data_IF_680914567434
#
_entry.id   IF_680914567434
#
_cell.length_a   1.000
_cell.length_b   1.000
_cell.length_c   1.000
_cell.angle_alpha   90.00
_cell.angle_beta   90.00
_cell.angle_gamma   90.00
#
_symmetry.space_group_name_H-M   'P 1'
#
loop_
_entity.id
_entity.type
_entity.pdbx_description
1 polymer ?
#
# COMPACT_ATOMS: atom_id res chain seq x y z
N UNK A 1 10.65 -31.78 1.47
CA UNK A 1 10.72 -30.24 1.93
C UNK A 1 9.42 -30.13 2.13
N UNK A 2 8.65 -30.00 1.12
CA UNK A 2 6.90 -29.88 0.64
C UNK A 2 6.11 -30.45 1.94
N UNK A 3 6.70 -31.35 2.50
CA UNK A 3 5.98 -32.23 3.39
C UNK A 3 5.78 -31.42 5.00
N UNK A 4 6.69 -30.58 5.23
CA UNK A 4 6.68 -29.90 6.67
C UNK A 4 6.14 -29.06 6.97
N UNK A 5 6.29 -28.02 5.41
CA UNK A 5 5.42 -26.99 5.18
C UNK A 5 3.95 -26.98 5.17
N UNK A 6 3.41 -28.05 4.53
CA UNK A 6 1.85 -28.55 4.79
C UNK A 6 1.37 -28.92 6.71
N UNK A 7 2.38 -29.26 7.61
CA UNK A 7 1.86 -29.59 8.77
C UNK A 7 2.04 -28.30 9.55
N UNK A 8 3.11 -27.28 9.13
CA UNK A 8 2.32 -26.01 10.07
C UNK A 8 1.19 -25.19 9.67
N UNK A 9 0.56 -25.45 8.07
CA UNK A 9 -0.56 -24.63 8.30
C UNK A 9 -1.43 -24.97 8.64
N UNK A 10 -1.26 -26.68 8.75
CA UNK A 10 -2.55 -27.76 9.62
C UNK A 10 -2.77 -27.39 10.95
N UNK A 11 -1.30 -27.09 11.69
CA UNK A 11 -1.21 -26.83 13.34
C UNK A 11 -2.33 -25.92 13.62
N UNK A 12 -2.13 -25.27 13.06
CA UNK A 12 -3.02 -23.00 13.10
C UNK A 12 -4.49 -23.49 13.10
N UNK A 13 -5.18 -24.61 12.55
CA UNK A 13 -6.56 -24.71 12.45
C UNK A 13 -6.88 -25.62 13.65
N UNK A 14 -6.55 -25.09 14.78
CA UNK A 14 -7.30 -25.17 16.11
C UNK A 14 -8.50 -24.32 16.23
N UNK A 15 -10.37 -24.97 16.24
CA UNK A 15 -11.31 -24.76 16.69
C UNK A 15 -11.57 -23.51 17.17
N UNK A 16 -10.80 -22.82 17.74
CA UNK A 16 -10.69 -21.48 18.64
C UNK A 16 -10.06 -20.39 17.61
N UNK A 17 -9.06 -21.11 16.61
CA UNK A 17 -7.90 -19.92 16.65
C UNK A 17 -8.70 -20.13 15.08
N UNK A 18 -9.04 -20.67 14.43
CA UNK A 18 -10.14 -20.83 13.45
C UNK A 18 -10.81 -19.36 13.00
N UNK A 19 -11.73 -19.47 13.72
CA UNK A 19 -12.75 -18.42 13.84
C UNK A 19 -12.08 -16.98 14.23
N UNK A 20 -10.53 -16.48 15.43
CA UNK A 20 -10.44 -15.38 15.62
C UNK A 20 -9.60 -15.21 14.66
N UNK A 21 -8.72 -16.12 13.53
CA UNK A 21 -8.05 -15.50 12.71
C UNK A 21 -8.66 -14.70 11.78
N UNK A 22 -9.85 -15.53 11.12
CA UNK A 22 -10.59 -14.04 9.94
C UNK A 22 -11.15 -13.74 10.39
N UNK A 23 -11.82 -13.20 12.09
CA UNK A 23 -12.33 -11.68 12.92
C UNK A 23 -10.94 -10.90 12.32
N UNK A 24 -10.03 -11.06 13.07
CA UNK A 24 -8.78 -10.55 12.93
C UNK A 24 -8.73 -10.03 11.52
N UNK A 25 -8.22 -10.87 10.88
CA UNK A 25 -8.03 -10.25 9.31
C UNK A 25 -9.09 -9.46 8.90
N UNK A 26 -10.56 -9.97 9.31
CA UNK A 26 -11.51 -8.67 9.03
C UNK A 26 -11.13 -7.80 8.83
N UNK A 27 -11.41 -7.17 10.51
CA UNK A 27 -11.18 -6.19 11.26
C UNK A 27 -9.98 -5.81 10.58
N UNK A 28 -8.28 -6.29 10.59
CA UNK A 28 -7.15 -5.58 9.72
C UNK A 28 -7.37 -5.02 8.46
N UNK A 29 -7.94 -5.99 7.20
CA UNK A 29 -8.64 -5.72 6.56
C UNK A 29 -9.24 -4.61 6.16
N UNK A 30 -10.30 -4.49 7.32
CA UNK A 30 -11.39 -2.88 6.84
C UNK A 30 -10.31 -1.55 7.23
N UNK A 31 -9.67 -1.52 8.43
CA UNK A 31 -9.00 -1.01 9.15
C UNK A 31 -7.84 -0.57 7.68
N UNK A 32 -7.26 -1.68 7.06
CA UNK A 32 -6.19 -1.49 5.95
C UNK A 32 -6.73 -0.78 4.70
N UNK A 33 -8.14 -1.16 4.77
CA UNK A 33 -9.32 -0.72 3.33
C UNK A 33 -9.70 0.78 3.79
N UNK A 34 -10.23 1.37 5.10
CA UNK A 34 -10.37 2.74 5.56
C UNK A 34 -9.11 3.54 5.14
N UNK A 35 -7.85 2.85 5.14
CA UNK A 35 -6.41 3.76 5.35
C UNK A 35 -6.47 3.65 4.00
N UNK A 36 -6.98 3.26 2.80
CA UNK A 36 -6.66 3.17 1.17
C UNK A 36 -5.59 3.07 0.91
N UNK A 37 -4.61 2.71 1.27
CA UNK A 37 -3.23 2.27 0.96
C UNK A 37 -3.38 0.95 0.00
N UNK A 38 -4.02 -0.68 0.04
CA UNK A 38 -4.29 -1.39 -0.37
C UNK A 38 -3.49 -2.58 -0.21
N UNK A 39 -3.29 -2.55 1.52
CA UNK A 39 -2.57 -4.19 2.24
C UNK A 39 -1.33 -3.87 2.16
N UNK A 40 -0.43 -3.81 1.15
CA UNK A 40 0.80 -4.52 0.97
C UNK A 40 1.76 -3.77 1.25
N UNK A 41 1.51 -2.86 2.11
CA UNK A 41 2.62 -2.47 3.16
C UNK A 41 2.45 -3.27 4.16
N UNK A 42 1.60 -3.80 4.54
CA UNK A 42 1.21 -4.36 6.36
C UNK A 42 1.55 -5.95 5.97
N UNK A 43 1.19 -6.56 4.28
CA UNK A 43 1.81 -8.03 4.04
C UNK A 43 2.76 -7.89 4.18
N UNK A 44 3.94 -7.21 3.74
CA UNK A 44 5.24 -7.77 3.44
C UNK A 44 6.11 -8.14 4.97
N UNK A 45 5.81 -7.29 6.08
CA UNK A 45 6.58 -7.35 7.17
C UNK A 45 5.63 -8.82 7.88
N UNK A 46 4.45 -8.33 7.89
CA UNK A 46 3.62 -9.83 8.73
C UNK A 46 4.24 -11.31 7.90
N UNK A 47 4.47 -11.33 6.64
CA UNK A 47 4.77 -12.66 5.94
C UNK A 47 5.93 -12.97 6.41
N UNK A 48 7.11 -12.17 6.85
CA UNK A 48 8.47 -12.37 7.79
C UNK A 48 8.27 -12.96 8.89
N UNK A 49 7.18 -11.94 9.75
CA UNK A 49 7.05 -12.86 10.29
C UNK A 49 6.50 -14.21 11.28
N UNK A 50 5.69 -14.34 10.13
CA UNK A 50 5.36 -15.93 9.72
C UNK A 50 6.44 -17.32 9.33
N UNK A 51 7.52 -16.11 8.78
CA UNK A 51 8.43 -17.27 8.29
C UNK A 51 8.33 -18.17 6.80
N UNK A 52 7.46 -17.01 5.81
CA UNK A 52 6.83 -17.92 5.12
C UNK A 52 7.90 -17.47 3.62
N UNK A 53 7.77 -18.13 2.72
CA UNK A 53 8.72 -17.66 1.56
C UNK A 53 8.10 -16.39 0.82
N UNK A 54 9.09 -15.40 1.07
CA UNK A 54 8.78 -14.38 -0.05
C UNK A 54 8.46 -14.31 -1.18
N UNK A 55 8.67 -15.01 -1.80
CA UNK A 55 8.46 -15.40 -3.08
C UNK A 55 6.47 -15.77 -3.76
N UNK A 56 6.23 -16.31 -2.56
CA UNK A 56 4.85 -16.60 -2.45
C UNK A 56 4.14 -15.43 -1.64
N UNK A 57 5.15 -14.64 -1.21
CA UNK A 57 4.14 -13.25 -0.74
C UNK A 57 3.54 -12.38 -1.51
N UNK A 58 4.60 -11.80 -2.17
CA UNK A 58 4.88 -11.35 -3.58
C UNK A 58 3.92 -11.30 -4.55
N UNK A 59 3.87 -12.65 -4.76
CA UNK A 59 2.56 -13.40 -5.98
C UNK A 59 1.13 -12.86 -5.37
N UNK A 60 1.05 -13.16 -4.19
CA UNK A 60 -0.32 -12.63 -3.48
C UNK A 60 -0.29 -11.32 -3.54
N UNK A 61 0.80 -10.48 -3.41
CA UNK A 61 0.49 -9.03 -2.68
C UNK A 61 0.03 -8.19 -4.18
N UNK A 62 0.82 -8.74 -5.35
CA UNK A 62 0.59 -8.41 -6.50
C UNK A 62 -1.00 -8.34 -7.05
N UNK A 63 -1.66 -9.67 -6.62
CA UNK A 63 -2.51 -10.11 -7.10
C UNK A 63 -3.90 -9.58 -6.06
N UNK A 64 -3.58 -9.06 -5.02
CA UNK A 64 -4.80 -8.28 -4.32
C UNK A 64 -4.70 -7.21 -4.69
N UNK A 65 -3.47 -6.14 -5.00
CA UNK A 65 -3.38 -4.96 -5.40
C UNK A 65 -4.08 -4.75 -6.88
N UNK A 66 -3.70 -5.71 -7.74
CA UNK A 66 -4.42 -5.53 -9.38
C UNK A 66 -5.65 -5.89 -8.71
N UNK A 67 -6.62 -6.64 -8.13
CA UNK A 67 -7.58 -6.89 -7.75
C UNK A 67 -8.57 -5.34 -7.21
N UNK A 68 -7.60 -4.78 -6.41
CA UNK A 68 -8.14 -3.29 -5.52
C UNK A 68 -8.40 -2.92 -6.65
N UNK A 69 -7.45 -2.30 -7.08
CA UNK A 69 -7.38 -1.23 -8.84
C UNK A 69 -8.53 -1.46 -9.54
N UNK A 70 -8.76 -2.78 -9.84
CA UNK A 70 -9.69 -3.31 -10.48
C UNK A 70 -11.33 -2.70 -10.33
N UNK A 71 -11.59 -2.93 -9.00
CA UNK A 71 -12.63 -2.58 -8.15
C UNK A 71 -12.37 -1.38 -7.78
N UNK A 72 -11.32 -0.06 -7.54
CA UNK A 72 -11.53 0.88 -7.91
C UNK A 72 -12.12 1.75 -9.14
N UNK A 73 -11.71 0.82 -10.18
CA UNK A 73 -11.63 1.35 -11.51
C UNK A 73 -13.39 1.23 -11.79
N UNK A 74 -13.57 0.19 -11.44
CA UNK A 74 -15.38 -0.19 -11.91
C UNK A 74 -15.90 0.73 -10.88
N UNK A 75 -15.48 0.62 -9.97
CA UNK A 75 -16.53 1.78 -8.51
C UNK A 75 -16.46 3.22 -9.55
N UNK A 76 -15.49 4.11 -9.85
CA UNK A 76 -15.35 5.12 -10.40
C UNK A 76 -15.82 4.85 -12.09
N UNK A 77 -15.81 4.21 -12.77
CA UNK A 77 -17.04 3.87 -14.20
C UNK A 77 -17.89 4.39 -13.98
N UNK A 78 -18.73 3.67 -13.00
CA UNK A 78 -20.29 3.65 -12.52
C UNK A 78 -20.53 4.83 -12.15
N UNK A 79 -19.43 5.96 -11.36
CA UNK A 79 -19.95 7.45 -10.92
C UNK A 79 -19.65 8.10 -12.21
N UNK A 80 -20.08 8.08 -13.20
CA UNK A 80 -19.74 8.80 -14.80
C UNK A 80 -18.76 9.83 -14.65
N UNK A 81 -17.98 10.12 -13.85
CA UNK A 81 -17.12 10.72 -13.62
C UNK A 81 -15.80 10.84 -14.16
N UNK A 82 -15.39 10.53 -15.03
CA UNK A 82 -14.47 10.06 -15.90
C UNK A 82 -13.81 10.91 -16.80
N UNK A 83 -13.47 11.43 -17.20
CA UNK A 83 -12.56 12.41 -18.22
C UNK A 83 -11.26 11.18 -18.99
N UNK A 84 -11.68 10.26 -20.13
CA UNK A 84 -11.48 9.52 -20.31
C UNK A 84 -10.12 9.57 -20.84
N UNK A 85 -9.86 10.46 -21.84
CA UNK A 85 -8.46 11.05 -21.76
C UNK A 85 -7.30 10.99 -20.52
N UNK A 86 -7.35 11.15 -19.52
CA UNK A 86 -6.62 11.71 -18.04
C UNK A 86 -6.56 10.24 -17.85
N UNK A 87 -7.93 9.38 -17.68
CA UNK A 87 -7.50 8.33 -17.03
C UNK A 87 -6.62 7.06 -17.55
N UNK A 88 -6.49 7.09 -19.41
CA UNK A 88 -5.94 6.49 -19.93
C UNK A 88 -4.37 6.64 -19.77
N UNK A 89 -4.45 8.10 -20.08
CA UNK A 89 -2.77 8.45 -19.61
C UNK A 89 -2.25 8.48 -18.31
N UNK A 90 -3.20 8.69 -17.34
CA UNK A 90 -2.50 8.57 -16.09
C UNK A 90 -2.34 6.67 -15.98
N UNK A 91 -2.94 5.87 -16.25
CA UNK A 91 -2.74 4.67 -15.84
C UNK A 91 -2.07 4.14 -16.70
N UNK A 92 -1.38 4.32 -17.94
CA UNK A 92 0.02 4.23 -18.83
C UNK A 92 1.20 4.44 -18.04
N UNK A 93 1.27 6.20 -17.29
CA UNK A 93 1.99 6.62 -17.06
C UNK A 93 2.66 5.65 -15.58
N UNK A 94 1.24 5.70 -14.47
CA UNK A 94 1.15 3.91 -13.72
C UNK A 94 1.58 3.00 -13.66
N UNK A 95 1.72 2.19 -15.13
CA UNK A 95 1.97 1.30 -15.20
C UNK A 95 3.50 1.23 -15.49
N UNK A 96 4.22 2.38 -16.39
CA UNK A 96 5.19 2.54 -16.96
C UNK A 96 6.21 2.92 -15.48
N UNK A 97 5.85 3.89 -14.72
CA UNK A 97 6.62 4.10 -13.21
C UNK A 97 6.84 2.51 -12.24
N UNK A 98 4.97 2.01 -12.29
CA UNK A 98 5.32 0.71 -11.53
C UNK A 98 6.87 -0.45 -12.38
N UNK A 99 6.14 -0.44 -13.65
CA UNK A 99 7.26 -1.55 -14.12
C UNK A 99 8.85 -1.50 -14.14
N UNK A 100 8.75 -0.03 -14.17
CA UNK A 100 10.38 0.13 -13.63
C UNK A 100 10.85 0.16 -12.60
N UNK A 101 10.00 0.66 -11.57
CA UNK A 101 10.27 0.28 -9.88
C UNK A 101 10.69 -1.08 -9.21
N UNK A 102 9.59 -1.66 -9.81
CA UNK A 102 9.47 -3.41 -9.46
C UNK A 102 11.42 -3.95 -10.41
N UNK A 103 11.13 -3.78 -11.49
CA UNK A 103 12.47 -3.96 -12.09
C UNK A 103 13.91 -3.54 -11.25
N UNK A 104 13.92 -2.21 -10.93
CA UNK A 104 14.78 -1.76 -10.05
C UNK A 104 14.97 -2.44 -8.88
N UNK A 105 13.80 -2.10 -8.02
CA UNK A 105 14.12 -3.03 -6.82
C UNK A 105 14.35 -4.60 -6.87
N UNK A 106 14.00 -5.19 -7.67
CA UNK A 106 14.41 -7.04 -7.62
C UNK A 106 15.92 -6.86 -8.35
N UNK A 107 16.74 -6.19 -9.33
CA UNK A 107 17.54 -5.52 -10.12
C UNK A 107 18.39 -5.23 -8.42
N UNK A 108 18.24 -4.35 -7.84
CA UNK A 108 18.91 -3.75 -6.52
C UNK A 108 19.28 -4.84 -5.58
N UNK A 109 18.01 -5.83 -5.29
CA UNK A 109 18.05 -6.94 -3.99
C UNK A 109 19.12 -7.90 -4.63
N UNK A 110 19.15 -8.17 -6.02
CA UNK A 110 20.27 -9.53 -6.34
C UNK A 110 21.10 -8.94 -6.24
N UNK A 111 21.81 -7.60 -6.60
CA UNK A 111 23.03 -7.23 -6.80
C UNK A 111 23.61 -7.51 -5.11
N UNK A 112 22.77 -6.46 -3.61
CA UNK A 112 23.28 -6.70 -2.50
C UNK A 112 22.87 -7.65 -1.55
N UNK A 113 22.48 -8.53 -1.93
CA UNK A 113 22.12 -10.10 -0.89
C UNK A 113 22.25 -10.02 0.49
N UNK A 114 21.41 -9.07 1.22
CA UNK A 114 21.49 -8.53 2.46
C UNK A 114 20.03 -7.68 2.69
N UNK A 115 19.30 -8.44 3.22
CA UNK A 115 17.41 -7.94 4.12
C UNK A 115 17.53 -6.70 4.80
N UNK A 116 18.31 -6.08 4.94
CA UNK A 116 18.03 -4.89 5.65
C UNK A 116 17.73 -3.83 4.69
N UNK A 117 18.46 -4.05 3.68
CA UNK A 117 17.55 -2.97 2.52
C UNK A 117 16.20 -2.60 2.44
N UNK A 118 15.56 -3.55 2.25
CA UNK A 118 13.94 -3.26 2.21
C UNK A 118 13.51 -2.62 3.40
N UNK A 119 14.06 -2.52 4.76
CA UNK A 119 13.14 -1.58 5.83
C UNK A 119 14.24 -0.35 4.99
N UNK A 120 15.72 -0.30 5.46
CA UNK A 120 15.81 1.50 4.68
C UNK A 120 14.84 1.88 3.51
N UNK A 121 14.55 1.34 2.77
CA UNK A 121 13.78 1.83 1.61
C UNK A 121 12.53 2.18 2.47
N UNK A 122 11.71 1.42 3.08
CA UNK A 122 10.48 1.67 3.69
C UNK A 122 10.84 3.11 4.80
N UNK A 123 11.67 3.41 5.63
CA UNK A 123 12.43 3.98 6.39
C UNK A 123 12.70 5.25 5.58
N UNK A 124 13.36 5.43 4.54
CA UNK A 124 13.60 6.52 3.96
C UNK A 124 12.67 7.24 3.28
N UNK A 125 11.39 6.47 2.45
CA UNK A 125 9.91 6.97 2.00
C UNK A 125 9.44 7.97 3.00
N UNK A 126 9.50 7.26 4.05
CA UNK A 126 8.79 7.94 5.49
C UNK A 126 9.43 9.64 5.84
N UNK A 127 10.44 9.06 6.18
CA UNK A 127 11.22 10.35 6.31
C UNK A 127 11.04 11.23 4.95
N UNK A 128 11.10 11.00 3.97
CA UNK A 128 11.00 12.09 2.80
C UNK A 128 9.66 12.60 2.63
N UNK A 129 8.50 11.47 2.66
CA UNK A 129 7.22 12.17 2.84
C UNK A 129 6.52 13.09 4.13
N UNK A 130 7.65 12.90 5.14
CA UNK A 130 7.27 13.53 6.42
C UNK A 130 8.22 15.54 6.20
N UNK A 131 8.84 14.85 5.58
CA UNK A 131 9.65 16.49 5.01
C UNK A 131 8.34 17.34 3.97
N UNK A 132 8.17 16.72 3.15
CA UNK A 132 7.21 17.23 2.21
C UNK A 132 6.37 17.67 2.79
N UNK A 133 5.66 16.95 3.54
CA UNK A 133 3.48 17.60 4.26
C UNK A 133 4.31 18.94 5.31
N UNK A 134 5.19 18.69 5.91
CA UNK A 134 5.95 19.50 6.36
C UNK A 134 6.31 20.71 6.02
N UNK A 135 6.85 20.58 4.62
CA UNK A 135 7.64 22.06 4.00
C UNK A 135 5.87 22.86 3.44
N UNK A 136 4.74 21.70 2.66
CA UNK A 136 3.87 21.85 1.96
C UNK A 136 2.70 22.68 3.70
N UNK A 137 2.91 22.19 4.66
CA UNK A 137 2.19 22.69 5.69
C UNK A 137 2.88 23.74 6.27
N UNK A 138 3.89 24.60 6.43
CA UNK A 138 4.41 25.80 6.47
C UNK A 138 4.51 26.88 5.46
N UNK A 139 4.42 26.28 3.95
CA UNK A 139 3.86 27.10 2.60
C UNK A 139 3.00 27.36 2.94
N UNK A 140 1.62 26.83 3.26
CA UNK A 140 0.44 26.80 3.20
C UNK A 140 0.28 28.01 4.33
N UNK A 141 0.80 28.19 5.48
CA UNK A 141 0.81 29.16 6.64
C UNK A 141 1.21 30.36 6.10
N UNK A 142 1.91 30.40 5.38
CA UNK A 142 2.98 32.00 5.16
C UNK A 142 1.86 32.26 3.88
N UNK A 143 1.36 31.92 2.96
CA UNK A 143 0.61 32.87 2.42
C UNK A 143 -1.32 32.59 2.64
N UNK A 144 -1.45 32.38 3.83
CA UNK A 144 -2.80 32.74 4.15
C UNK A 144 -2.29 33.72 5.47
N UNK A 145 -0.83 34.11 5.87
CA UNK A 145 -0.70 35.03 6.76
C UNK A 145 -0.95 36.70 6.73
N UNK A 146 -1.06 36.88 4.63
CA UNK A 146 -0.92 38.14 4.49
C UNK A 146 -2.62 38.56 4.05
N UNK A 147 -3.55 37.57 4.42
CA UNK A 147 -4.94 38.10 3.85
C UNK A 147 -5.82 38.91 5.43
N UNK A 148 -6.10 39.68 5.51
CA UNK A 148 -6.87 39.96 6.58
C UNK A 148 -8.15 39.49 6.47
N UNK A 149 -8.68 39.04 7.81
CA UNK A 149 -9.89 37.90 8.55
C UNK A 149 -11.20 38.95 8.07
N UNK A 150 -11.67 38.94 6.57
CA UNK A 150 -13.21 39.91 6.10
C UNK A 150 -13.68 39.11 6.57
N UNK A 151 -14.36 38.91 7.70
CA UNK A 151 -15.77 38.83 8.48
C UNK A 151 -16.78 39.30 8.06
N UNK A 152 -17.20 38.84 6.91
CA UNK A 152 -18.26 39.60 6.08
C UNK A 152 -19.64 38.46 6.61
N UNK A 153 -19.99 39.23 7.19
CA UNK A 153 -21.47 38.74 8.10
C UNK A 153 -22.47 38.85 7.30
N UNK A 154 -22.45 37.93 6.36
CA UNK A 154 -23.70 37.89 5.52
C UNK A 154 -24.89 38.38 6.50
N UNK A 155 -25.55 39.18 5.88
CA UNK A 155 -26.62 39.61 6.88
C UNK A 155 -28.13 39.14 5.48
#
# INVERSE_FOLDING_TARGET
>A
MRCTLLRLQILFVTKKTVVRFPLACAGAGLIAGLFGVGGGIVTGPLMIEMGIVPEVASATTALMVLYSSAAATAKFAVFNMIAWDWAFLLSALALVVTAVSQVVILGFVRRTGRQSIIVLCIGATICIGAVLMTYQAIKSTIKHAGEPFEVNVCR
#
